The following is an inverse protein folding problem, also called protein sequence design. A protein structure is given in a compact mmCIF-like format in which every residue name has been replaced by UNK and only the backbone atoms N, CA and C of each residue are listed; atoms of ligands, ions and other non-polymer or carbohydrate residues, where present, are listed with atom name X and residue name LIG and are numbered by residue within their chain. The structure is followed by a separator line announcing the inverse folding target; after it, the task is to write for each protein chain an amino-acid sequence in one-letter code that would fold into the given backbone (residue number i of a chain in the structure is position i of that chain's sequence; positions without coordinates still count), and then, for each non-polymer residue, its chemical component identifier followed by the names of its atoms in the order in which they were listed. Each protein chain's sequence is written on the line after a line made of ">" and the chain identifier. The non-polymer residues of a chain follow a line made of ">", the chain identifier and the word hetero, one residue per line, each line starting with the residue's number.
data_IF_138018279637
#
_entry.id   IF_138018279637
#
_cell.length_a   1.000
_cell.length_b   1.000
_cell.length_c   1.000
_cell.angle_alpha   90.00
_cell.angle_beta   90.00
_cell.angle_gamma   90.00
#
_symmetry.space_group_name_H-M   'P 1'
#
loop_
_entity.id
_entity.type
_entity.pdbx_description
1 polymer ?
#
# COMPACT_ATOMS: atom_id res chain seq x y z
N UNK A 1 25.73 0.28 -1.59
CA UNK A 1 24.62 -0.65 -1.27
C UNK A 1 24.48 -0.91 0.17
N UNK A 2 23.12 0.27 1.43
CA UNK A 2 22.82 -0.25 2.15
C UNK A 2 22.61 -1.99 2.12
N UNK A 3 23.15 -3.03 3.23
CA UNK A 3 23.00 -4.01 3.45
C UNK A 3 21.51 -4.36 4.70
N UNK A 4 20.14 -4.92 4.63
CA UNK A 4 19.61 -4.87 4.87
C UNK A 4 19.33 -5.56 6.52
N UNK A 5 19.14 -5.46 7.25
CA UNK A 5 19.20 -5.61 9.01
C UNK A 5 19.12 -6.73 9.20
N UNK A 6 19.17 -7.33 10.21
CA UNK A 6 18.65 -8.88 10.46
C UNK A 6 16.66 -8.66 11.12
N UNK A 7 16.89 -7.55 11.52
CA UNK A 7 15.75 -7.05 12.02
C UNK A 7 14.61 -7.31 10.98
N UNK A 8 14.78 -6.41 9.85
CA UNK A 8 14.48 -5.88 8.51
C UNK A 8 14.15 -6.97 7.99
N UNK A 9 14.75 -8.34 7.85
CA UNK A 9 14.73 -9.10 7.15
C UNK A 9 13.79 -10.19 8.06
N UNK A 10 13.50 -9.93 9.08
CA UNK A 10 12.56 -11.40 10.05
C UNK A 10 11.60 -10.64 9.61
N UNK A 11 11.04 -8.92 9.63
CA UNK A 11 10.37 -8.68 9.66
C UNK A 11 9.15 -8.97 8.30
N UNK A 12 10.04 -8.49 7.00
CA UNK A 12 9.71 -8.72 5.89
C UNK A 12 9.51 -10.47 5.64
N UNK A 13 10.21 -10.82 5.91
CA UNK A 13 9.51 -12.54 5.66
C UNK A 13 8.45 -12.88 6.71
N UNK A 14 7.90 -12.31 7.78
CA UNK A 14 6.92 -12.49 8.51
C UNK A 14 5.29 -11.28 7.96
N UNK A 15 5.97 -10.69 7.24
CA UNK A 15 4.55 -9.16 6.89
C UNK A 15 4.64 -8.70 5.75
N UNK A 16 5.53 -8.48 4.99
CA UNK A 16 5.71 -8.03 3.63
C UNK A 16 5.69 -9.00 2.58
N UNK A 17 5.92 -10.22 2.33
CA UNK A 17 6.12 -11.33 1.42
C UNK A 17 4.95 -10.96 0.63
N UNK A 18 3.42 -10.68 0.71
CA UNK A 18 2.44 -10.87 0.01
C UNK A 18 2.02 -9.69 -0.08
N UNK A 19 1.06 -9.10 -0.87
CA UNK A 19 0.11 -7.58 -1.39
C UNK A 19 -0.58 -7.41 -0.23
N UNK A 20 -0.42 -6.48 0.18
CA UNK A 20 -1.35 -5.44 1.48
C UNK A 20 -2.20 -4.55 1.10
N UNK A 21 -3.42 -4.75 1.39
CA UNK A 21 -4.50 -3.88 1.07
C UNK A 21 -5.16 -3.25 2.11
N UNK A 22 -5.85 -2.03 1.85
CA UNK A 22 -6.17 -1.97 2.87
C UNK A 22 -7.15 0.21 2.09
N UNK A 23 -8.35 -0.23 2.74
CA UNK A 23 -9.37 1.50 2.13
C UNK A 23 -10.00 2.03 3.11
N UNK A 24 -9.59 3.30 2.83
CA UNK A 24 -10.03 4.58 3.32
C UNK A 24 -10.78 5.25 3.56
N UNK A 25 -11.99 5.39 3.93
CA UNK A 25 -13.27 5.79 3.64
C UNK A 25 -13.62 5.53 2.60
N UNK A 26 -14.34 3.60 2.45
CA UNK A 26 -15.18 3.29 1.28
C UNK A 26 -16.15 3.67 0.72
N UNK A 27 -16.68 4.87 2.00
CA UNK A 27 -18.10 4.72 1.81
C UNK A 27 -18.08 6.75 1.12
N UNK A 28 -17.26 7.33 1.37
CA UNK A 28 -17.09 8.02 1.04
C UNK A 28 -16.67 9.18 -0.47
N UNK A 29 -16.95 10.41 -0.68
CA UNK A 29 -16.50 10.94 -2.02
C UNK A 29 -14.93 10.65 -2.50
N UNK A 30 -14.22 10.37 -0.95
CA UNK A 30 -13.00 10.35 -1.24
C UNK A 30 -12.49 9.31 -0.64
N UNK A 31 -12.94 8.01 -1.49
CA UNK A 31 -11.98 6.84 -0.68
C UNK A 31 -10.37 6.87 -1.45
N UNK A 32 -9.67 6.38 -0.90
CA UNK A 32 -8.50 5.79 -0.93
C UNK A 32 -8.26 4.61 -0.78
N UNK A 33 -7.71 4.04 -1.73
CA UNK A 33 -7.55 2.42 -2.37
C UNK A 33 -5.84 2.18 -2.08
N UNK A 34 -5.53 1.67 -0.72
CA UNK A 34 -3.86 1.54 -0.97
C UNK A 34 -3.49 -0.13 -1.31
N UNK A 35 -3.15 -0.60 -2.17
CA UNK A 35 -2.10 -1.68 -2.26
C UNK A 35 -0.68 -1.39 -2.34
N UNK A 36 -0.27 -2.13 -1.45
CA UNK A 36 1.65 -2.41 -0.95
C UNK A 36 1.98 -3.40 -1.54
N UNK A 37 2.57 -3.31 -2.90
CA UNK A 37 3.02 -5.14 -3.69
C UNK A 37 4.90 -4.75 -3.18
N UNK A 38 5.30 -5.78 -2.64
CA UNK A 38 6.35 -6.42 -1.99
C UNK A 38 7.27 -6.36 -4.17
N UNK A 39 8.48 -5.80 -3.90
CA UNK A 39 9.38 -6.14 -5.24
C UNK A 39 9.22 -7.90 -5.51
N UNK A 40 9.67 -8.11 -6.80
CA UNK A 40 10.39 -9.72 -6.63
C UNK A 40 11.20 -10.34 -6.03
N UNK A 41 12.03 -9.25 -5.90
CA UNK A 41 13.81 -9.98 -5.53
C UNK A 41 13.82 -9.52 -3.62
N UNK A 42 14.47 -10.31 -3.07
CA UNK A 42 14.75 -9.87 -1.91
C UNK A 42 15.79 -8.59 -1.73
N UNK A 43 15.99 -7.90 -2.83
CA UNK A 43 17.52 -6.97 -2.38
C UNK A 43 16.80 -5.65 -2.03
N UNK A 44 18.05 -5.18 -0.72
CA UNK A 44 17.01 -3.88 -0.42
C UNK A 44 17.20 -3.09 -1.23
N UNK A 45 17.79 -2.96 -2.33
CA UNK A 45 17.31 -1.75 -3.38
C UNK A 45 15.99 -1.77 -4.17
N UNK A 46 15.53 -2.78 -3.72
CA UNK A 46 14.18 -2.18 -5.12
C UNK A 46 13.60 -2.21 -4.19
N UNK A 47 12.44 -1.01 -4.72
CA UNK A 47 11.08 -0.28 -3.71
C UNK A 47 10.58 -1.40 -3.62
N UNK A 48 9.60 -1.12 -2.70
CA UNK A 48 7.74 -1.40 -2.65
C UNK A 48 6.91 -0.73 -3.37
N UNK A 49 6.07 -0.84 -3.90
CA UNK A 49 5.25 0.12 -4.93
C UNK A 49 4.14 0.18 -3.90
N UNK A 50 3.41 0.96 -3.91
CA UNK A 50 2.16 1.18 -3.85
C UNK A 50 1.09 1.72 -4.81
N UNK A 51 0.01 1.04 -5.17
CA UNK A 51 -0.84 1.22 -6.06
C UNK A 51 -2.04 2.12 -5.73
N UNK A 52 -2.25 3.25 -6.03
CA UNK A 52 -2.99 4.05 -4.68
C UNK A 52 -4.21 4.57 -6.10
N UNK A 53 -5.57 3.40 -5.43
CA UNK A 53 -6.52 4.04 -6.63
C UNK A 53 -6.91 3.24 -7.81
N UNK A 54 -5.48 2.23 -7.98
CA UNK A 54 -5.79 1.35 -9.15
C UNK A 54 -4.91 2.38 -10.06
N UNK A 55 -4.64 3.41 -10.50
CA UNK A 55 -4.12 4.70 -11.32
C UNK A 55 -2.49 4.81 -11.37
N UNK A 56 -1.94 5.48 -9.50
CA UNK A 56 -0.97 5.61 -9.35
C UNK A 56 0.10 5.17 -8.61
N UNK A 57 0.91 4.97 -8.90
CA UNK A 57 2.41 3.96 -8.59
C UNK A 57 3.56 4.59 -8.06
N UNK A 58 3.28 4.89 -6.47
CA UNK A 58 4.49 5.26 -5.88
C UNK A 58 5.38 4.29 -5.20
N UNK A 59 6.74 4.27 -5.42
CA UNK A 59 8.06 3.89 -4.44
C UNK A 59 8.08 4.04 -3.51
N UNK A 60 8.17 3.29 -2.43
CA UNK A 60 8.56 3.45 -0.82
C UNK A 60 9.75 1.99 -0.63
N UNK A 61 10.53 3.29 0.01
CA UNK A 61 11.89 1.94 0.93
C UNK A 61 11.28 1.25 2.09
N UNK A 62 12.39 0.35 1.92
CA UNK A 62 11.72 -1.05 3.18
C UNK A 62 11.73 0.19 4.37
N UNK A 63 11.79 0.85 4.98
CA UNK A 63 11.82 1.07 6.27
C UNK A 63 10.14 1.91 6.35
N UNK A 64 9.97 2.87 4.85
CA UNK A 64 8.71 3.49 4.88
C UNK A 64 7.41 2.32 4.55
N UNK A 65 8.48 0.85 3.92
CA UNK A 65 6.93 -0.27 4.05
C UNK A 65 6.76 -0.90 5.17
N UNK A 66 7.67 -0.70 5.91
CA UNK A 66 7.90 -1.54 7.09
C UNK A 66 6.66 -0.38 7.88
N UNK A 67 7.04 1.04 8.65
CA UNK A 67 6.02 1.95 8.91
C UNK A 67 4.70 1.75 8.56
N UNK A 68 4.12 2.03 7.16
CA UNK A 68 2.90 2.09 6.50
C UNK A 68 2.32 0.57 6.81
N UNK A 69 2.97 -0.58 6.68
CA UNK A 69 2.35 -1.93 7.09
C UNK A 69 2.04 -1.96 8.53
N UNK A 70 2.77 -1.39 9.35
CA UNK A 70 2.19 -1.43 11.15
C UNK A 70 1.32 -0.59 11.19
N UNK A 71 1.17 0.76 10.55
CA UNK A 71 0.08 1.51 10.26
C UNK A 71 -1.41 0.82 10.08
N UNK A 72 -0.97 0.35 8.56
CA UNK A 72 -2.52 -0.73 7.85
C UNK A 72 -2.86 -1.95 9.22
N UNK A 73 -2.43 -2.10 10.00
CA UNK A 73 -2.63 -3.17 10.84
C UNK A 73 -3.16 -2.37 11.81
N UNK A 74 -2.81 -1.69 12.21
CA UNK A 74 -4.22 -0.83 13.04
C UNK A 74 -4.98 -0.22 12.48
N UNK A 75 -5.43 0.02 11.39
CA UNK A 75 -6.29 0.78 10.67
C UNK A 75 -7.13 -0.65 10.04
N UNK A 76 -6.51 -1.89 10.18
CA UNK A 76 -7.55 -3.37 9.20
C UNK A 76 -8.81 -3.68 10.19
N UNK A 77 -9.06 -3.35 11.33
CA UNK A 77 -10.14 -3.46 12.25
C UNK A 77 -11.10 -2.33 12.41
N UNK A 78 -10.63 -1.29 11.96
CA UNK A 78 -11.62 0.03 11.67
C UNK A 78 -12.63 0.22 10.26
N UNK A 79 -12.26 -1.18 9.83
CA UNK A 79 -12.70 -0.87 8.07
C UNK A 79 -14.03 -0.58 7.96
N UNK A 80 -14.66 0.44 7.53
CA UNK A 80 -15.99 0.91 7.53
C UNK A 80 -16.37 1.23 8.49
N UNK A 81 -15.55 1.58 9.96
CA UNK A 81 -16.27 2.76 10.91
C UNK A 81 -15.63 3.92 10.94
N UNK A 82 -16.24 5.13 11.42
CA UNK A 82 -15.98 6.37 11.65
C UNK A 82 -14.61 5.91 12.88
N UNK A 83 -13.39 6.47 12.39
CA UNK A 83 -12.43 7.08 13.31
C UNK A 83 -12.53 8.17 14.06
N UNK A 84 -12.38 8.61 15.50
CA UNK A 84 -12.50 9.37 16.02
C UNK A 84 -10.96 9.97 15.84
N UNK A 85 -10.38 11.34 16.28
CA UNK A 85 -9.46 12.08 16.48
C UNK A 85 -8.63 11.35 17.32
N UNK A 86 -8.93 10.70 18.78
CA UNK A 86 -8.48 9.72 19.90
C UNK A 86 -7.73 8.77 19.26
N UNK A 87 -8.85 8.06 18.79
CA UNK A 87 -8.73 6.60 17.51
C UNK A 87 -7.71 6.63 16.92
N UNK A 88 -7.73 7.91 16.18
CA UNK A 88 -6.12 8.30 15.23
C UNK A 88 -5.01 8.63 15.58
N UNK A 89 -5.31 9.21 16.44
CA UNK A 89 -3.76 9.44 17.75
C UNK A 89 -3.20 7.99 18.08
N UNK A 90 -3.89 7.34 18.14
CA UNK A 90 -3.71 5.94 19.42
C UNK A 90 -3.34 4.59 18.20
N UNK A 91 -3.65 4.66 16.92
CA UNK A 91 -2.86 4.23 15.89
C UNK A 91 -2.27 4.52 15.09
N UNK A 92 -1.64 5.65 14.81
CA UNK A 92 -0.42 6.28 14.95
C UNK A 92 0.59 6.38 15.93
N UNK A 93 0.19 6.05 17.05
CA UNK A 93 1.30 5.83 18.51
C UNK A 93 1.67 4.58 18.28
N UNK A 94 0.52 3.71 17.66
CA UNK A 94 0.86 1.91 17.81
C UNK A 94 1.53 1.50 16.78
N UNK A 95 1.24 2.52 16.22
CA UNK A 95 2.12 1.80 14.63
C UNK A 95 3.98 2.60 15.12
N UNK A 96 3.82 3.38 15.11
CA UNK A 96 5.23 4.00 15.78
C UNK A 96 5.95 2.75 16.55
N UNK A 97 5.23 2.66 17.79
CA UNK A 97 5.69 1.34 18.83
C UNK A 97 6.11 0.56 18.08
N UNK A 98 5.14 0.12 17.38
CA UNK A 98 5.58 -1.72 16.42
C UNK A 98 6.85 -1.22 16.13
N UNK A 99 6.74 0.18 14.79
CA UNK A 99 8.35 -0.03 13.50
C UNK A 99 9.54 0.29 14.76
N UNK A 100 9.46 0.65 15.97
CA UNK A 100 10.38 1.08 16.81
C UNK A 100 10.91 -0.46 17.22
N UNK A 101 10.46 -1.52 16.85
CA UNK A 101 10.73 -2.87 17.66
C UNK A 101 12.12 -3.13 16.26
N UNK A 102 11.84 -2.81 15.46
CA UNK A 102 12.58 -2.74 13.67
C UNK A 102 14.00 -2.37 14.33
N UNK A 103 13.56 -0.79 14.05
CA UNK A 103 13.98 0.26 14.02
C UNK A 103 14.57 0.73 15.91
N UNK A 104 15.15 0.30 16.95
CA UNK A 104 15.48 0.99 18.13
C UNK A 104 16.20 2.04 17.96
N UNK A 105 16.57 2.62 17.35
CA UNK A 105 17.86 3.79 17.84
C UNK A 105 16.75 5.34 16.84
N UNK A 106 15.74 4.80 15.94
CA UNK A 106 14.84 6.13 15.60
C UNK A 106 14.23 6.79 16.80
N UNK A 107 14.05 7.88 16.61
CA UNK A 107 13.53 8.89 17.55
C UNK A 107 11.99 8.64 17.48
N UNK A 108 10.82 8.26 18.20
CA UNK A 108 9.63 8.29 18.48
C UNK A 108 8.95 9.55 17.34
N UNK A 109 9.55 10.84 17.43
CA UNK A 109 8.74 11.99 16.82
C UNK A 109 9.31 12.04 15.35
N UNK A 110 10.24 11.47 15.10
CA UNK A 110 11.04 11.11 13.73
C UNK A 110 9.81 10.39 12.79
N UNK A 111 9.55 9.24 13.49
CA UNK A 111 8.84 8.13 13.24
C UNK A 111 7.06 8.88 12.66
N UNK A 112 6.95 9.36 13.66
CA UNK A 112 5.52 9.94 13.96
C UNK A 112 5.93 11.21 12.43
N UNK A 113 6.47 11.70 12.80
CA UNK A 113 6.19 12.74 11.46
C UNK A 113 6.99 12.19 10.17
N UNK A 114 7.38 10.93 9.81
CA UNK A 114 7.46 10.33 8.23
C UNK A 114 5.90 10.00 8.30
N UNK A 115 5.55 9.18 9.09
CA UNK A 115 4.17 8.88 9.39
C UNK A 115 3.36 10.06 8.64
N UNK A 116 2.84 11.01 9.39
CA UNK A 116 1.60 11.61 8.95
C UNK A 116 2.88 11.96 7.66
N UNK A 117 3.98 12.61 7.23
CA UNK A 117 3.98 13.17 6.10
C UNK A 117 3.59 11.74 4.64
N UNK A 118 4.05 11.34 5.33
CA UNK A 118 3.30 9.73 4.23
C UNK A 118 2.07 9.42 3.67
N UNK A 119 1.17 9.60 5.09
CA UNK A 119 -0.52 9.47 4.68
C UNK A 119 -0.75 10.89 4.26
N UNK A 120 -0.44 12.14 4.36
CA UNK A 120 -0.84 13.34 3.71
C UNK A 120 -0.64 13.15 2.06
N UNK A 121 0.71 12.52 1.82
CA UNK A 121 1.07 12.36 0.46
C UNK A 121 0.22 11.43 -0.32
N UNK A 122 0.38 9.93 0.33
CA UNK A 122 -0.69 9.14 -0.14
C UNK A 122 -1.96 9.45 -0.73
N UNK A 123 -2.90 10.48 0.07
CA UNK A 123 -3.94 11.02 0.45
C UNK A 123 -4.38 11.96 -0.47
N UNK A 124 -3.28 12.77 -0.73
CA UNK A 124 -2.80 13.89 -2.15
C UNK A 124 -2.95 13.15 -3.11
N UNK A 125 -1.61 12.44 -3.33
CA UNK A 125 -1.80 11.63 -4.54
C UNK A 125 -3.01 10.89 -4.87
N UNK A 126 -3.57 9.95 -4.28
CA UNK A 126 -4.88 9.12 -4.29
C UNK A 126 -6.30 10.10 -5.03
N UNK A 127 -6.29 11.25 -4.64
CA UNK A 127 -7.38 12.60 -4.96
C UNK A 127 -6.80 13.22 -5.94
N UNK A 128 -5.37 12.91 -7.06
CA UNK A 128 -5.02 14.01 -7.63
C UNK A 128 -4.80 15.37 -7.58
N UNK A 129 -4.67 15.19 -6.10
CA UNK A 129 -3.55 16.79 -5.73
C UNK A 129 -2.44 16.52 -5.49
N UNK A 130 -2.05 17.73 -5.84
CA UNK A 130 -0.47 17.63 -5.61
C UNK A 130 -0.08 17.30 -4.18
N UNK A 131 0.92 16.64 -3.79
CA UNK A 131 1.63 15.91 -2.45
C UNK A 131 2.36 17.15 -2.13
N UNK A 132 2.38 17.32 -0.44
CA UNK A 132 3.12 18.30 -0.17
C UNK A 132 4.91 18.00 0.26
N UNK A 133 4.59 17.30 -0.37
CA UNK A 133 6.56 16.66 -0.92
C UNK A 133 6.74 16.39 -2.05
N UNK A 134 7.98 16.41 -2.91
CA UNK A 134 8.22 15.90 -4.01
C UNK A 134 8.36 14.15 -3.74
N UNK A 135 7.14 13.61 -4.42
CA UNK A 135 6.88 11.98 -4.56
C UNK A 135 7.24 12.24 -5.77
N UNK A 136 8.53 11.03 -6.18
CA UNK A 136 8.30 10.27 -7.08
C UNK A 136 7.43 9.76 -7.54
N UNK A 137 6.38 9.94 -8.82
CA UNK A 137 5.22 9.19 -9.14
C UNK A 137 6.28 8.57 -10.47
N UNK A 138 5.88 7.07 -10.27
CA UNK A 138 6.85 6.35 -11.36
C UNK A 138 5.95 5.65 -12.62
N UNK A 139 6.07 5.85 -14.04
CA UNK A 139 5.09 4.75 -14.99
C UNK A 139 5.28 3.65 -15.04
N UNK A 140 4.48 3.01 -15.48
CA UNK A 140 4.08 1.60 -15.26
C UNK A 140 5.35 1.03 -15.68
N UNK A 141 5.94 1.74 -17.44
CA UNK A 141 7.04 0.68 -18.07
C UNK A 141 8.49 0.66 -16.90
N UNK A 142 8.57 1.31 -15.80
CA UNK A 142 9.88 1.36 -15.62
C UNK A 142 9.77 0.54 -14.44
N UNK A 143 8.77 -0.35 -14.02
CA UNK A 143 8.23 -0.97 -12.77
C UNK A 143 7.67 -2.20 -12.82
N UNK A 144 6.69 -2.59 -13.69
CA UNK A 144 6.59 -3.18 -14.20
C UNK A 144 6.64 -4.64 -14.11
N UNK A 145 8.16 -5.03 -14.58
CA UNK A 145 9.23 -5.73 -14.36
C UNK A 145 9.33 -6.24 -12.95
N UNK A 146 9.26 -5.41 -12.24
CA UNK A 146 10.34 -4.98 -10.76
C UNK A 146 8.86 -5.23 -9.62
N UNK A 147 7.33 -5.50 -10.28
CA UNK A 147 6.90 -5.90 -8.87
C UNK A 147 6.44 -7.59 -8.82
N UNK A 148 5.77 -8.01 -7.92
CA UNK A 148 5.92 -9.17 -7.92
C UNK A 148 4.70 -9.86 -8.07
N UNK A 149 3.62 -8.89 -8.30
CA UNK A 149 2.19 -9.00 -8.64
C UNK A 149 2.06 -8.04 -9.84
N UNK A 150 0.76 -8.24 -10.92
CA UNK A 150 0.49 -7.53 -11.71
C UNK A 150 -0.48 -6.53 -10.52
N UNK A 151 -0.12 -5.51 -11.05
CA UNK A 151 -0.68 -4.00 -11.25
C UNK A 151 -2.27 -3.78 -11.04
N UNK A 152 -2.77 -4.35 -12.56
CA UNK A 152 -3.71 -4.73 -12.95
C UNK A 152 -4.38 -5.91 -13.73
N UNK A 153 -5.52 -6.17 -13.33
CA UNK A 153 -6.06 -7.57 -13.69
C UNK A 153 -7.41 -7.22 -14.16
N UNK A 154 -7.64 -6.99 -15.74
CA UNK A 154 -9.28 -6.54 -16.33
C UNK A 154 -10.03 -7.75 -16.32
N UNK A 155 -10.45 -8.40 -16.11
CA UNK A 155 -11.39 -9.48 -15.36
C UNK A 155 -12.88 -9.21 -16.50
N UNK A 156 -13.61 -9.46 -17.22
CA UNK A 156 -14.16 -9.51 -18.10
C UNK A 156 -15.24 -10.30 -17.91
N UNK A 157 -15.69 -10.36 -16.70
CA UNK A 157 -16.81 -11.21 -16.50
C UNK A 157 -18.31 -10.82 -16.85
N UNK A 158 -18.71 -11.25 -18.33
CA UNK A 158 -19.97 -11.69 -18.58
C UNK A 158 -20.71 -12.76 -18.10
N UNK A 159 -21.52 -11.93 -16.88
CA UNK A 159 -22.27 -12.80 -16.63
C UNK A 159 -23.68 -12.87 -16.86
N UNK A 160 -24.12 -12.21 -18.00
CA UNK A 160 -25.38 -12.19 -18.41
C UNK A 160 -25.55 -13.06 -19.47
N UNK A 161 -26.37 -13.99 -18.54
CA UNK A 161 -26.89 -15.07 -19.57
C UNK A 161 -28.57 -14.36 -19.56
N UNK A 162 -28.86 -14.30 -21.03
CA UNK A 162 -30.10 -14.17 -21.62
C UNK A 162 -30.97 -15.54 -21.91
N UNK A 163 -32.04 -15.64 -21.17
CA UNK A 163 -32.74 -17.44 -21.81
C UNK A 163 -31.39 -18.32 -21.97
N UNK A 164 -31.17 -18.22 -20.86
CA UNK A 164 -30.19 -19.53 -20.78
C UNK A 164 -28.92 -19.86 -21.51
N UNK A 165 -28.43 -18.67 -22.48
CA UNK A 165 -27.43 -18.47 -23.25
C UNK A 165 -26.45 -17.36 -22.86
N UNK A 166 -25.67 -17.73 -22.95
CA UNK A 166 -24.26 -16.60 -22.93
C UNK A 166 -24.23 -15.69 -24.28
N UNK A 167 -24.09 -14.23 -23.13
CA UNK A 167 -24.15 -13.48 -24.05
C UNK A 167 -22.70 -12.88 -24.77
N UNK A 168 -21.58 -13.84 -24.78
CA UNK A 168 -20.04 -13.53 -24.91
C UNK A 168 -20.10 -13.73 -26.40
N UNK A 169 -20.09 -12.74 -27.59
CA UNK A 169 -19.68 -12.98 -28.70
C UNK A 169 -18.19 -13.26 -29.17
N UNK A 170 -17.11 -13.73 -27.74
CA UNK A 170 -16.05 -14.25 -27.76
C UNK A 170 -16.04 -15.75 -27.66
N UNK A 171 -15.87 -17.02 -29.21
CA UNK A 171 -15.84 -18.21 -28.89
C UNK A 171 -14.63 -18.13 -28.57
N UNK A 172 -14.31 -18.01 -26.91
CA UNK A 172 -13.09 -18.85 -26.07
C UNK A 172 -13.48 -19.93 -25.87
N UNK A 173 -12.50 -20.97 -26.61
CA UNK A 173 -12.34 -22.14 -26.60
C UNK A 173 -11.80 -22.69 -25.53
N UNK A 174 -12.74 -23.41 -24.48
CA UNK A 174 -12.31 -23.99 -23.31
C UNK A 174 -12.26 -25.46 -23.44
#
# INVERSE_FOLDING_TARGET
>A
MAKMTWLERRYRRAHLECVRHITIDPRGPGVVRIHMIPPRTEDAGDPFLLLLNGAQLVPLNLSWAILLANFMDQLEPWSGREIGQEDWQSMLSAAVKATRRTYPGTGRDVLLGDLERMLRSIVAIARGQEPPEEVGILSLGEYAGRMSAPHRMDLMISAMTREGAWHCNQKCLH
#
